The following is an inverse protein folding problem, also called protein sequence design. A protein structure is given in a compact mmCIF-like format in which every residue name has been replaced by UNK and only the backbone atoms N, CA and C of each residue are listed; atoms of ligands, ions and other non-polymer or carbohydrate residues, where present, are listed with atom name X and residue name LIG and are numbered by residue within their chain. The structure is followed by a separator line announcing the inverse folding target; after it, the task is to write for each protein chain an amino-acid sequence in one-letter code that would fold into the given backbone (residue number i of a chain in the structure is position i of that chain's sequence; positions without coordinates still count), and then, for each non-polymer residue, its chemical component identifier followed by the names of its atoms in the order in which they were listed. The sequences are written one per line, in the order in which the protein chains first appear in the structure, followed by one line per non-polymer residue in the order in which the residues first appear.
data_IF_027530077348
#
_entry.id   IF_027530077348
#
_cell.length_a   1.000
_cell.length_b   1.000
_cell.length_c   1.000
_cell.angle_alpha   90.00
_cell.angle_beta   90.00
_cell.angle_gamma   90.00
#
_symmetry.space_group_name_H-M   'P 1'
#
loop_
_entity.id
_entity.type
_entity.pdbx_description
1 polymer ?
#
# COMPACT_ATOMS: atom_id res chain seq x y z
N UNK A 1 -20.18 10.23 16.87
CA UNK A 1 -20.36 9.20 17.04
C UNK A 1 -18.24 9.36 18.20
N UNK A 2 -18.09 9.73 19.18
CA UNK A 2 -17.41 10.38 20.03
C UNK A 2 -16.78 8.72 20.40
N UNK A 3 -15.75 7.63 19.64
CA UNK A 3 -15.34 6.63 20.22
C UNK A 3 -14.38 6.89 21.78
N UNK A 4 -14.10 6.08 22.48
CA UNK A 4 -13.84 6.53 23.50
C UNK A 4 -12.10 6.48 23.11
N UNK A 5 -11.17 7.88 23.69
CA UNK A 5 -9.77 7.54 23.18
C UNK A 5 -9.05 6.26 23.13
N UNK A 6 -9.33 5.56 24.51
CA UNK A 6 -8.66 4.50 24.73
C UNK A 6 -9.15 2.95 23.76
N UNK A 7 -10.46 3.28 23.03
CA UNK A 7 -10.84 2.51 22.12
C UNK A 7 -10.32 2.67 20.26
N UNK A 8 -10.43 4.26 20.48
CA UNK A 8 -9.35 4.60 19.31
C UNK A 8 -7.66 3.96 19.35
N UNK A 9 -7.22 4.28 20.57
CA UNK A 9 -5.61 3.62 20.51
C UNK A 9 -5.85 2.13 20.55
N UNK A 10 -6.61 2.10 20.92
CA UNK A 10 -6.44 0.37 20.85
C UNK A 10 -7.02 -0.97 19.16
N UNK A 11 -7.57 0.14 18.66
CA UNK A 11 -7.67 -0.08 17.26
C UNK A 11 -6.42 0.56 16.36
N UNK A 12 -5.98 1.46 16.96
CA UNK A 12 -4.48 1.81 15.74
C UNK A 12 -3.61 1.39 16.15
N UNK A 13 -3.72 0.46 17.39
CA UNK A 13 -2.27 -0.31 17.86
C UNK A 13 -2.85 -2.01 17.36
N UNK A 14 -4.12 -2.43 17.12
CA UNK A 14 -4.37 -3.60 16.30
C UNK A 14 -3.66 -3.44 15.22
N UNK A 15 -4.29 -2.33 14.39
CA UNK A 15 -3.94 -1.76 12.92
C UNK A 15 -2.57 -1.99 12.70
N UNK A 16 -1.68 -1.16 13.35
CA UNK A 16 -0.13 -0.98 13.30
C UNK A 16 0.35 -2.62 13.55
N UNK A 17 -0.35 -3.24 14.47
CA UNK A 17 0.19 -5.03 14.62
C UNK A 17 0.18 -5.63 13.57
N UNK A 18 -1.14 -5.45 12.77
CA UNK A 18 -1.28 -6.05 11.39
C UNK A 18 -0.09 -6.13 10.73
N UNK A 19 -0.57 -4.71 10.24
CA UNK A 19 0.62 -3.89 9.50
C UNK A 19 2.05 -4.96 9.01
N UNK A 20 2.37 -4.94 10.93
CA UNK A 20 3.80 -5.07 10.68
C UNK A 20 4.01 -6.54 10.82
N UNK A 21 3.16 -7.32 10.92
CA UNK A 21 3.09 -8.93 10.98
C UNK A 21 3.03 -8.91 9.38
N UNK A 22 2.11 -8.63 8.95
CA UNK A 22 2.18 -8.51 7.46
C UNK A 22 3.05 -8.46 6.66
N UNK A 23 4.00 -7.05 6.87
CA UNK A 23 5.37 -7.40 6.40
C UNK A 23 6.35 -7.83 7.21
N UNK A 24 6.28 -8.63 8.11
CA UNK A 24 7.02 -9.69 8.05
C UNK A 24 7.19 -11.09 7.85
N UNK A 25 5.19 -11.29 7.51
CA UNK A 25 4.88 -12.67 6.64
C UNK A 25 5.43 -12.63 5.07
N UNK A 26 5.59 -11.20 4.42
CA UNK A 26 5.95 -10.82 3.16
C UNK A 26 7.36 -11.08 2.69
N UNK A 27 8.66 -10.95 3.51
CA UNK A 27 9.61 -11.81 3.19
C UNK A 27 10.02 -13.10 3.10
N UNK A 28 9.66 -13.74 3.92
CA UNK A 28 8.91 -15.28 3.25
C UNK A 28 8.38 -15.52 2.10
N UNK A 29 7.45 -15.20 1.66
CA UNK A 29 5.85 -14.93 1.01
C UNK A 29 6.46 -14.73 -0.52
N UNK A 30 7.38 -13.61 -0.54
CA UNK A 30 7.76 -13.21 -1.50
C UNK A 30 9.27 -13.65 -2.32
N UNK A 31 9.90 -15.08 -1.44
CA UNK A 31 10.98 -15.10 -1.64
C UNK A 31 12.29 -14.36 -1.57
N UNK A 32 12.25 -13.81 -0.49
CA UNK A 32 13.14 -12.71 -0.04
C UNK A 32 13.59 -11.46 -0.51
N UNK A 33 12.74 -11.14 -1.61
CA UNK A 33 12.50 -10.18 -2.55
C UNK A 33 12.56 -9.19 -1.58
N UNK A 34 13.54 -8.03 -1.52
CA UNK A 34 14.24 -6.82 -0.45
C UNK A 34 12.99 -6.04 -1.21
N UNK A 35 13.10 -5.92 -2.53
CA UNK A 35 12.04 -4.84 -3.05
C UNK A 35 10.54 -4.76 -2.83
N UNK A 36 9.92 -5.98 -3.15
CA UNK A 36 8.76 -6.59 -2.99
C UNK A 36 8.41 -6.28 -1.05
N UNK A 37 9.47 -6.70 -0.69
CA UNK A 37 8.99 -6.31 0.68
C UNK A 37 8.88 -5.00 1.39
N UNK A 38 9.93 -3.96 0.51
CA UNK A 38 10.19 -2.78 1.07
C UNK A 38 9.11 -2.26 0.49
N UNK A 39 8.26 -2.52 -0.67
CA UNK A 39 7.49 -1.80 -1.15
C UNK A 39 6.25 -1.94 -0.24
N UNK A 40 6.09 -3.58 0.14
CA UNK A 40 4.50 -3.96 1.02
C UNK A 40 4.88 -2.76 2.39
N UNK A 41 5.67 -2.68 2.74
CA UNK A 41 6.24 -2.23 4.05
C UNK A 41 5.98 -0.46 4.14
N UNK A 42 5.92 -0.12 2.95
CA UNK A 42 5.98 1.26 2.76
C UNK A 42 4.35 1.24 2.86
N UNK A 43 3.52 0.48 1.89
CA UNK A 43 2.21 0.88 1.62
C UNK A 43 1.46 0.20 3.11
N UNK A 44 1.64 -0.84 4.24
CA UNK A 44 1.82 -0.87 5.60
C UNK A 44 1.73 0.70 6.00
N UNK A 45 3.15 1.46 5.96
CA UNK A 45 2.97 2.35 6.92
C UNK A 45 2.40 3.37 6.65
N UNK A 46 1.73 3.46 5.25
CA UNK A 46 0.51 4.30 4.76
C UNK A 46 -0.71 3.93 5.59
N UNK A 47 -0.90 3.02 5.82
CA UNK A 47 -2.28 2.12 6.67
C UNK A 47 -1.91 2.58 7.83
N UNK A 48 -0.56 2.35 8.47
CA UNK A 48 -0.42 2.62 10.16
C UNK A 48 -0.42 4.05 10.65
N UNK A 49 0.15 4.73 9.63
CA UNK A 49 0.69 6.15 9.74
C UNK A 49 -0.94 7.13 9.39
N UNK A 50 -1.62 7.61 10.22
CA UNK A 50 -3.46 8.20 10.09
C UNK A 50 -2.82 9.73 9.49
N UNK A 51 -1.10 10.48 9.75
CA UNK A 51 -0.60 11.54 9.57
C UNK A 51 -0.36 11.72 8.20
N UNK A 52 -0.42 10.53 7.76
CA UNK A 52 0.40 10.88 5.97
C UNK A 52 0.24 11.46 5.39
N UNK A 53 -1.23 12.55 5.41
CA UNK A 53 -2.11 13.51 4.28
C UNK A 53 -0.95 14.51 3.91
N UNK A 54 0.03 14.72 4.14
CA UNK A 54 1.32 15.61 3.78
C UNK A 54 2.11 14.76 2.66
N UNK A 55 2.35 13.71 2.86
CA UNK A 55 3.71 13.40 2.76
C UNK A 55 3.75 11.49 1.89
N UNK A 56 2.61 11.33 1.03
CA UNK A 56 1.75 10.46 0.59
C UNK A 56 2.73 9.91 -0.72
N UNK A 57 3.05 11.23 -0.97
CA UNK A 57 3.38 10.77 -2.94
C UNK A 57 5.13 10.05 -2.51
N UNK A 58 6.35 10.37 -1.59
CA UNK A 58 6.91 9.85 -1.89
C UNK A 58 6.72 8.26 -0.80
N UNK A 59 5.80 8.22 -0.38
CA UNK A 59 5.98 6.72 0.23
C UNK A 59 5.11 5.81 -0.60
N UNK A 60 3.84 6.73 -1.32
CA UNK A 60 3.41 5.72 -1.99
C UNK A 60 3.80 5.87 -4.00
N UNK A 61 5.06 6.30 -4.33
CA UNK A 61 5.75 6.40 -5.63
C UNK A 61 6.46 4.89 -5.53
N UNK A 62 7.24 4.73 -4.70
CA UNK A 62 7.88 3.35 -4.39
C UNK A 62 7.48 2.54 -4.49
N UNK A 63 6.18 1.79 -3.89
CA UNK A 63 5.12 1.08 -4.40
C UNK A 63 4.71 0.97 -5.05
N UNK A 64 4.30 1.73 -6.06
CA UNK A 64 3.63 2.31 -7.23
C UNK A 64 4.68 2.09 -8.87
N UNK A 65 5.60 2.79 -8.18
CA UNK A 65 7.01 1.93 -9.46
C UNK A 65 7.22 0.75 -9.19
N UNK A 66 7.20 -0.23 -8.29
CA UNK A 66 7.48 -1.58 -7.85
C UNK A 66 6.39 -2.36 -8.96
N UNK A 67 5.06 -2.18 -8.60
CA UNK A 67 4.18 -2.36 -9.79
C UNK A 67 4.05 -2.21 -10.77
N UNK A 68 4.91 -1.26 -11.60
CA UNK A 68 5.24 -0.67 -12.77
C UNK A 68 6.19 -1.88 -12.94
N UNK A 69 7.21 -1.70 -12.66
CA UNK A 69 8.65 -2.51 -13.07
C UNK A 69 8.05 -4.21 -12.98
N UNK A 70 6.92 -4.37 -12.08
CA UNK A 70 6.79 -6.11 -12.36
C UNK A 70 5.53 -6.41 -13.39
N UNK A 71 4.76 -5.05 -13.50
CA UNK A 71 4.07 -5.56 -14.48
C UNK A 71 4.48 -5.44 -15.79
N UNK A 72 5.89 -4.75 -16.20
CA UNK A 72 6.64 -4.67 -17.45
C UNK A 72 7.29 -6.32 -17.46
N UNK A 73 8.14 -6.76 -16.13
CA UNK A 73 8.58 -7.87 -16.24
C UNK A 73 7.97 -9.43 -16.26
N UNK A 74 6.11 -8.53 -15.88
CA UNK A 74 5.39 -10.38 -15.72
C UNK A 74 3.88 -10.48 -16.75
N UNK A 75 4.36 -9.13 -17.20
CA UNK A 75 2.98 -8.87 -18.05
C UNK A 75 1.54 -8.18 -17.05
N UNK A 76 1.17 -7.19 -17.28
CA UNK A 76 0.00 -6.79 -16.82
C UNK A 76 -0.95 -7.57 -16.80
N UNK A 77 -1.93 -7.36 -15.74
CA UNK A 77 -3.34 -7.75 -15.98
C UNK A 77 -4.22 -6.46 -16.48
N UNK A 78 -5.10 -6.51 -17.16
CA UNK A 78 -6.38 -5.98 -17.60
C UNK A 78 -6.68 -4.85 -17.07
N UNK A 79 -6.80 -4.75 -15.94
CA UNK A 79 -7.20 -3.74 -15.03
C UNK A 79 -5.95 -2.93 -14.12
N UNK A 80 -4.80 -3.75 -13.95
CA UNK A 80 -4.15 -2.97 -13.12
C UNK A 80 -3.28 -1.45 -13.78
N UNK A 81 -3.30 -1.75 -15.24
CA UNK A 81 -2.64 -0.04 -15.81
C UNK A 81 -3.46 0.76 -15.05
N UNK A 82 -5.21 0.46 -14.93
CA UNK A 82 -6.16 1.45 -14.61
C UNK A 82 -5.74 1.98 -12.96
N UNK A 83 -5.34 0.59 -12.51
CA UNK A 83 -5.76 0.43 -10.85
C UNK A 83 -3.61 1.89 -10.20
N UNK A 84 -3.15 1.42 -10.99
CA UNK A 84 -2.05 2.12 -10.96
C UNK A 84 -1.77 3.61 -11.07
N UNK A 85 -2.58 4.41 -12.48
CA UNK A 85 -2.77 5.42 -12.84
C UNK A 85 -3.54 5.90 -11.65
N UNK A 86 -4.70 5.41 -11.00
CA UNK A 86 -5.42 5.78 -10.23
C UNK A 86 -5.01 5.58 -8.86
N UNK A 87 -4.59 5.23 -8.73
CA UNK A 87 -2.91 5.19 -7.21
C UNK A 87 -2.11 6.40 -7.38
N UNK A 88 -1.75 6.68 -8.45
CA UNK A 88 -1.01 8.08 -9.02
C UNK A 88 -1.79 8.88 -8.33
N UNK A 89 -2.51 9.30 -8.77
CA UNK A 89 -3.69 10.62 -9.09
C UNK A 89 -3.99 10.23 -7.33
N UNK A 90 -3.93 9.24 -6.35
CA UNK A 90 -4.83 9.11 -5.47
C UNK A 90 -4.73 10.44 -4.43
N UNK A 91 -3.78 10.72 -4.08
CA UNK A 91 -3.34 11.76 -3.30
C UNK A 91 -3.97 13.34 -3.68
N UNK A 92 -4.29 13.26 -5.46
CA UNK A 92 -4.63 14.88 -5.54
C UNK A 92 -6.00 14.42 -5.45
N UNK A 93 -7.06 13.46 -5.50
CA UNK A 93 -8.02 12.97 -5.62
C UNK A 93 -8.57 13.31 -4.13
N UNK A 94 -7.76 12.79 -3.28
CA UNK A 94 -7.81 13.09 -1.69
C UNK A 94 -7.84 14.20 -0.96
N UNK A 95 -7.28 15.33 -1.59
CA UNK A 95 -6.96 16.69 -1.25
C UNK A 95 -7.90 17.25 -1.68
N UNK A 96 -8.57 17.05 -2.87
CA UNK A 96 -9.42 17.73 -3.75
C UNK A 96 -10.76 17.18 -2.79
N UNK A 97 -11.08 16.13 -2.65
CA UNK A 97 -12.05 15.19 -2.07
C UNK A 97 -12.22 16.12 -0.25
N UNK A 98 -10.86 15.91 0.62
CA UNK A 98 -11.19 16.52 1.86
C UNK A 98 -11.25 18.15 1.96
N UNK A 99 -10.75 18.73 1.06
CA UNK A 99 -10.83 20.65 1.41
C UNK A 99 -12.89 20.13 1.75
N UNK A 100 -13.39 19.63 0.71
CA UNK A 100 -15.17 19.97 0.56
C UNK A 100 -16.13 18.95 1.73
N UNK A 101 -15.15 18.04 1.78
CA UNK A 101 -16.29 16.59 2.06
C UNK A 101 -15.55 16.60 3.67
N UNK A 102 -14.49 16.91 4.00
CA UNK A 102 -13.85 16.41 5.39
C UNK A 102 -13.79 14.73 5.19
N UNK A 103 -13.68 14.27 4.07
CA UNK A 103 -13.73 12.45 3.84
C UNK A 103 -12.48 12.23 3.61
N UNK A 104 -11.28 11.32 4.40
CA UNK A 104 -9.99 10.67 3.79
C UNK A 104 -9.98 9.67 3.13
N UNK A 105 -10.11 9.89 1.81
CA UNK A 105 -10.10 8.59 0.83
C UNK A 105 -8.78 7.89 0.64
N UNK A 106 -7.33 8.20 1.74
CA UNK A 106 -6.31 7.75 1.28
C UNK A 106 -5.95 6.36 1.80
N UNK A 107 -6.79 5.65 2.88
CA UNK A 107 -6.67 4.44 3.86
C UNK A 107 -7.01 3.53 2.70
N UNK A 108 -8.22 3.99 1.35
CA UNK A 108 -8.68 3.45 0.64
C UNK A 108 -7.54 3.17 -0.64
N UNK A 109 -6.58 3.81 -0.75
CA UNK A 109 -5.67 3.73 -1.67
C UNK A 109 -4.65 2.77 -1.02
N UNK A 110 -4.43 2.93 0.06
CA UNK A 110 -2.75 2.54 0.92
C UNK A 110 -3.47 0.86 0.80
N UNK A 111 -5.07 0.97 1.61
CA UNK A 111 -5.28 -0.68 1.33
C UNK A 111 -5.53 -1.48 0.19
N UNK A 112 -5.67 -0.96 -1.49
CA UNK A 112 -5.81 -1.36 -2.32
C UNK A 112 -4.42 -1.66 -2.93
N UNK A 113 -3.38 -0.75 -2.81
CA UNK A 113 -2.09 -0.87 -2.77
C UNK A 113 -1.36 -2.13 -2.30
N UNK A 114 -1.39 -2.16 -0.96
CA UNK A 114 -1.01 -3.56 0.35
C UNK A 114 -1.82 -4.73 -0.48
N UNK A 115 -2.73 -4.80 -1.31
CA UNK A 115 -3.45 -6.02 -1.64
C UNK A 115 -3.15 -6.43 -3.30
N UNK A 116 -2.40 -4.86 -3.97
CA UNK A 116 -1.92 -5.11 -4.96
C UNK A 116 -0.53 -5.66 -4.68
N UNK A 117 -0.13 -5.45 -3.69
CA UNK A 117 2.02 -5.66 -4.10
C UNK A 117 1.41 -7.26 -3.57
N UNK A 118 0.89 -7.72 -2.39
CA UNK A 118 0.46 -9.03 -1.67
C UNK A 118 0.31 -10.29 -2.87
N UNK A 119 -0.64 -9.64 -4.00
CA UNK A 119 -1.52 -10.77 -5.11
C UNK A 119 0.09 -10.76 -5.76
N UNK A 120 1.00 -9.67 -5.74
CA UNK A 120 1.83 -10.04 -6.91
C UNK A 120 3.37 -10.36 -6.46
N UNK A 121 3.70 -10.35 -5.16
CA UNK A 121 4.66 -10.79 -4.31
C UNK A 121 4.79 -12.30 -4.59
N UNK A 122 5.06 -12.83 -5.43
CA UNK A 122 5.04 -14.77 -6.16
C UNK A 122 6.81 -14.87 -6.22
N UNK A 123 7.04 -15.52 -5.26
CA UNK A 123 8.24 -16.06 -5.61
C UNK A 123 8.64 -16.07 -7.31
N UNK A 124 9.52 -15.61 -8.18
CA UNK A 124 9.66 -15.68 -9.46
C UNK A 124 10.05 -17.68 -9.82
N UNK A 125 9.31 -17.68 -10.75
CA UNK A 125 9.89 -19.25 -11.64
C UNK A 125 11.04 -18.61 -11.75
N UNK A 126 12.25 -19.51 -10.99
CA UNK A 126 14.18 -19.67 -11.52
C UNK A 126 14.26 -19.99 -12.16
N UNK A 127 14.03 -19.09 -13.51
CA UNK A 127 14.46 -19.48 -15.32
C UNK A 127 15.89 -19.90 -14.48
N UNK A 128 16.27 -21.48 -14.83
CA UNK A 128 17.21 -22.26 -14.92
C UNK A 128 17.31 -22.50 -17.06
N UNK A 129 18.01 -21.43 -17.27
CA UNK A 129 18.66 -21.49 -18.57
C UNK A 129 20.03 -22.10 -18.92
#
# INVERSE_FOLDING_TARGET
LFMPSSAALGVQIALAGAMLVLTVISWRRFGQDGMATGALMLACTAIASPYLFNYDLPFLILPVLWLVLRGQGEGWRHWEKLAVVALYFAPYATRAAALPLGINLMPLAAALLVWLIWTRGGPRPTQYS
#
